data_IF_784942475470
#
_entry.id   IF_784942475470
#
_cell.length_a   1.000
_cell.length_b   1.000
_cell.length_c   1.000
_cell.angle_alpha   90.00
_cell.angle_beta   90.00
_cell.angle_gamma   90.00
#
_symmetry.space_group_name_H-M   'P 1'
#
loop_
_entity.id
_entity.type
_entity.pdbx_description
1 polymer ?
#
# COMPACT_ATOMS: atom_id res chain seq x y z
N UNK A 1 57.99 -4.67 -13.76
CA UNK A 1 57.97 -6.21 -12.84
C UNK A 1 57.42 -5.29 -11.62
N UNK A 2 56.62 -4.17 -11.85
CA UNK A 2 56.55 -3.76 -10.38
C UNK A 2 54.56 -3.81 -10.00
N UNK A 3 53.87 -3.74 -10.75
CA UNK A 3 52.20 -3.57 -10.97
C UNK A 3 51.24 -4.11 -10.27
N UNK A 4 51.77 -5.56 -9.61
CA UNK A 4 50.78 -6.05 -9.11
C UNK A 4 50.34 -6.20 -7.21
N UNK A 5 50.75 -5.44 -6.95
CA UNK A 5 50.63 -5.13 -5.42
C UNK A 5 49.82 -4.24 -4.82
N UNK A 6 49.86 -2.89 -6.13
CA UNK A 6 48.70 -2.10 -5.67
C UNK A 6 47.37 -1.72 -5.57
N UNK A 7 46.83 -3.51 -6.44
CA UNK A 7 45.63 -2.97 -7.00
C UNK A 7 44.83 -3.92 -5.96
N UNK A 8 45.49 -4.71 -4.61
CA UNK A 8 45.23 -5.77 -4.45
C UNK A 8 44.46 -5.08 -2.66
N UNK A 9 44.99 -3.67 -2.20
CA UNK A 9 44.70 -2.90 -0.96
C UNK A 9 43.30 -1.69 -1.37
N UNK A 10 43.48 -1.53 -2.51
CA UNK A 10 42.18 -0.83 -3.07
C UNK A 10 41.05 -1.52 -2.76
N UNK A 11 40.83 -2.51 -2.94
CA UNK A 11 39.67 -3.86 -2.73
C UNK A 11 39.00 -4.23 -1.17
N UNK A 12 40.53 -4.10 -0.44
CA UNK A 12 39.99 -4.24 1.40
C UNK A 12 39.42 -2.91 1.46
N UNK A 13 40.20 -2.17 1.32
CA UNK A 13 39.37 -0.68 1.63
C UNK A 13 38.06 -0.08 1.52
N UNK A 14 37.53 -0.48 0.64
CA UNK A 14 36.09 -0.16 0.11
C UNK A 14 35.16 -1.68 0.89
N UNK A 15 35.64 -2.10 0.87
CA UNK A 15 34.76 -3.81 1.94
C UNK A 15 34.48 -2.68 3.18
N UNK A 16 35.51 -2.81 3.62
CA UNK A 16 35.87 -2.17 5.54
C UNK A 16 34.77 -0.85 5.42
N UNK A 17 34.54 0.07 4.58
CA UNK A 17 33.85 1.13 4.57
C UNK A 17 32.49 1.26 4.88
N UNK A 18 32.19 -0.33 3.70
CA UNK A 18 30.71 -0.69 3.52
C UNK A 18 29.86 -1.08 4.72
N UNK A 19 30.90 -1.65 5.25
CA UNK A 19 30.54 -2.53 7.05
C UNK A 19 30.24 -1.51 7.67
N UNK A 20 31.05 -0.24 8.10
CA UNK A 20 30.65 0.29 9.18
C UNK A 20 29.47 1.48 8.93
N UNK A 21 29.19 1.19 8.24
CA UNK A 21 28.12 1.99 7.79
C UNK A 21 26.53 1.32 7.96
N UNK A 22 26.63 0.00 8.39
CA UNK A 22 25.40 -0.97 8.48
C UNK A 22 24.68 -0.53 9.64
N UNK A 23 24.95 -0.30 10.81
CA UNK A 23 24.35 -0.35 12.35
C UNK A 23 23.58 1.06 12.20
N UNK A 24 23.53 1.98 11.31
CA UNK A 24 22.66 3.35 11.73
C UNK A 24 21.27 3.07 10.93
N UNK A 25 20.96 2.08 10.48
CA UNK A 25 19.34 1.99 9.66
C UNK A 25 18.65 1.30 11.05
N UNK A 26 17.62 2.17 11.76
CA UNK A 26 16.76 0.87 12.67
C UNK A 26 15.71 0.66 11.51
N UNK A 27 16.00 -1.09 12.40
CA UNK A 27 15.39 -2.21 11.10
C UNK A 27 13.82 -2.64 12.32
N UNK A 28 13.37 -1.74 12.79
CA UNK A 28 11.58 -2.04 12.70
C UNK A 28 11.05 -1.33 11.49
N UNK A 29 10.82 -2.45 10.69
CA UNK A 29 9.81 -2.27 10.45
C UNK A 29 8.51 -2.28 10.36
N UNK A 30 8.13 -1.66 11.36
CA UNK A 30 6.57 -1.29 12.28
C UNK A 30 5.79 -0.90 11.22
N UNK A 31 4.66 -1.57 11.17
CA UNK A 31 3.43 -1.06 10.57
C UNK A 31 3.18 -0.05 10.72
N UNK A 32 2.93 1.24 9.64
CA UNK A 32 2.51 2.32 10.05
C UNK A 32 1.22 2.11 10.45
N UNK A 33 0.70 2.46 11.87
CA UNK A 33 -0.47 2.67 12.20
C UNK A 33 -1.34 4.33 11.65
N UNK A 34 -2.35 4.95 12.01
CA UNK A 34 -3.54 5.74 11.57
C UNK A 34 -2.80 7.36 12.64
N UNK A 35 -1.81 6.60 13.67
CA UNK A 35 -1.40 7.74 14.20
C UNK A 35 -0.42 7.83 14.05
N UNK A 36 0.51 7.07 13.40
CA UNK A 36 1.58 7.37 13.05
C UNK A 36 1.95 8.12 11.56
N UNK A 37 1.12 7.66 10.97
CA UNK A 37 0.76 8.34 9.44
C UNK A 37 0.09 9.75 9.78
N UNK A 38 -0.68 10.08 10.63
CA UNK A 38 -1.09 11.33 11.19
C UNK A 38 0.39 12.44 11.40
N UNK A 39 1.52 11.64 11.87
CA UNK A 39 2.38 12.59 12.25
C UNK A 39 3.54 12.98 10.81
N UNK A 40 3.13 12.32 9.86
CA UNK A 40 3.76 12.48 8.71
C UNK A 40 3.68 13.45 7.89
N UNK A 41 4.66 13.66 6.86
CA UNK A 41 4.58 14.98 6.74
C UNK A 41 3.94 14.70 5.28
N UNK A 42 3.34 15.84 4.61
CA UNK A 42 2.23 15.06 3.58
C UNK A 42 2.46 14.58 2.22
N UNK A 43 3.88 14.85 1.71
CA UNK A 43 4.75 14.01 0.63
C UNK A 43 4.66 12.82 1.11
N UNK A 44 5.38 12.81 2.07
CA UNK A 44 5.45 10.86 3.16
C UNK A 44 3.83 9.89 2.95
N UNK A 45 2.98 11.37 3.48
CA UNK A 45 1.39 10.38 3.20
C UNK A 45 1.09 10.18 2.43
N UNK A 46 1.01 11.29 1.08
CA UNK A 46 0.81 10.60 -0.20
C UNK A 46 1.55 9.40 -0.87
N UNK A 47 2.78 9.32 -0.64
CA UNK A 47 3.68 7.95 -0.91
C UNK A 47 3.15 6.93 -0.68
N UNK A 48 2.85 7.03 0.65
CA UNK A 48 2.31 5.63 1.08
C UNK A 48 1.08 5.10 0.76
N UNK A 49 0.25 6.46 0.50
CA UNK A 49 -0.77 6.04 0.00
C UNK A 49 -0.93 5.34 -1.43
N UNK A 50 -0.80 6.09 -2.44
CA UNK A 50 -0.10 5.40 -3.49
C UNK A 50 0.59 4.22 -3.57
N UNK A 51 1.55 4.29 -2.53
CA UNK A 51 1.89 2.56 -2.85
C UNK A 51 1.37 1.47 -2.46
N UNK A 52 0.58 1.74 -1.17
CA UNK A 52 -0.57 0.80 -1.09
C UNK A 52 -1.29 0.39 -1.97
N UNK A 53 -2.19 1.58 -2.53
CA UNK A 53 -2.72 1.00 -3.43
C UNK A 53 -2.53 0.65 -4.92
N UNK A 54 -0.91 0.97 -4.93
CA UNK A 54 -0.48 0.40 -6.34
C UNK A 54 -0.37 -1.35 -5.60
N UNK A 55 -0.23 -1.85 -4.76
CA UNK A 55 0.51 -2.52 -3.70
C UNK A 55 -0.98 -3.77 -3.85
N UNK A 56 -2.28 -3.46 -3.73
CA UNK A 56 -3.36 -3.96 -4.14
C UNK A 56 -4.44 -4.28 -5.15
N UNK A 57 -3.85 -2.79 -5.81
CA UNK A 57 -4.42 -3.54 -7.69
C UNK A 57 -3.23 -4.53 -8.20
N UNK A 58 -2.22 -4.14 -7.95
CA UNK A 58 -1.39 -5.69 -8.07
C UNK A 58 -1.54 -6.85 -7.25
N UNK A 59 -1.91 -7.11 -6.36
CA UNK A 59 -2.38 -8.29 -5.66
C UNK A 59 -3.50 -8.83 -6.24
N UNK A 60 -4.64 -8.16 -6.66
CA UNK A 60 -5.71 -8.33 -6.83
C UNK A 60 -5.75 -8.67 -8.60
N UNK A 61 -4.69 -7.87 -9.21
CA UNK A 61 -4.98 -8.66 -10.60
C UNK A 61 -3.96 -9.80 -10.42
N UNK A 62 -2.75 -9.89 -9.84
CA UNK A 62 -2.52 -11.57 -9.77
C UNK A 62 -3.52 -12.62 -9.03
N UNK A 63 -4.29 -12.41 -7.96
CA UNK A 63 -5.48 -13.43 -7.57
C UNK A 63 -6.32 -13.74 -8.68
N UNK A 64 -6.70 -12.29 -9.47
CA UNK A 64 -7.67 -12.79 -10.88
C UNK A 64 -6.55 -13.91 -11.87
N UNK A 65 -5.48 -13.69 -12.07
CA UNK A 65 -5.12 -14.43 -12.85
C UNK A 65 -4.17 -16.10 -12.79
N UNK A 66 -3.76 -16.00 -11.24
CA UNK A 66 -4.01 -17.32 -11.11
C UNK A 66 -4.93 -18.07 -10.16
N UNK A 67 -5.71 -17.44 -9.83
CA UNK A 67 -6.85 -18.25 -8.91
C UNK A 67 -8.25 -18.15 -9.77
N UNK A 68 -8.57 -19.19 -10.06
CA UNK A 68 -10.43 -19.60 -10.93
C UNK A 68 -11.06 -18.97 -9.82
N UNK A 69 -12.34 -18.34 -10.48
CA UNK A 69 -13.11 -17.79 -9.77
C UNK A 69 -13.80 -18.19 -8.33
N UNK A 70 -14.34 -19.26 -9.16
CA UNK A 70 -14.77 -20.56 -7.88
C UNK A 70 -13.81 -20.93 -7.12
N UNK A 71 -12.35 -20.92 -6.99
CA UNK A 71 -11.67 -21.04 -5.96
C UNK A 71 -11.42 -19.80 -4.90
N UNK A 72 -11.55 -18.76 -5.11
CA UNK A 72 -11.13 -17.52 -4.48
C UNK A 72 -11.60 -17.72 -3.41
N UNK A 73 -10.97 -17.63 -2.35
CA UNK A 73 -11.39 -17.22 -0.74
C UNK A 73 -12.46 -16.21 -0.44
N UNK A 74 -12.81 -15.39 0.50
CA UNK A 74 -13.59 -14.14 0.81
C UNK A 74 -12.47 -12.89 0.23
N UNK A 75 -11.41 -13.39 1.30
CA UNK A 75 -10.29 -12.34 0.99
C UNK A 75 -9.69 -11.89 -0.40
N UNK A 76 -9.48 -13.09 -1.17
CA UNK A 76 -8.87 -13.09 -2.65
C UNK A 76 -10.11 -11.98 -3.46
N UNK A 77 -11.69 -12.77 -3.49
CA UNK A 77 -12.76 -11.93 -4.03
C UNK A 77 -12.89 -10.37 -3.81
N UNK A 78 -12.26 -9.71 -2.16
CA UNK A 78 -12.27 -8.63 -1.43
C UNK A 78 -11.20 -7.59 -2.75
N UNK A 79 -9.84 -8.51 -2.58
CA UNK A 79 -8.73 -7.69 -3.53
C UNK A 79 -9.12 -7.64 -5.35
N UNK A 80 -10.07 -8.66 -5.56
CA UNK A 80 -10.23 -8.62 -6.80
C UNK A 80 -11.42 -7.29 -7.32
N UNK A 81 -12.57 -7.25 -6.03
CA UNK A 81 -13.42 -6.44 -6.18
C UNK A 81 -12.62 -5.12 -6.01
N UNK A 82 -11.45 -4.47 -5.34
CA UNK A 82 -11.24 -3.34 -4.80
C UNK A 82 -10.33 -3.13 -6.01
N UNK A 83 -9.56 -4.45 -6.74
CA UNK A 83 -8.75 -3.45 -8.10
C UNK A 83 -9.71 -3.24 -9.13
N UNK A 84 -11.25 -4.02 -10.04
CA UNK A 84 -12.15 -3.23 -10.20
C UNK A 84 -12.46 -2.30 -9.94
N UNK A 85 -12.90 -1.79 -8.67
CA UNK A 85 -13.31 -0.44 -8.16
C UNK A 85 -12.61 0.38 -8.25
N UNK A 86 -10.80 0.62 -8.31
CA UNK A 86 -10.03 1.48 -8.27
C UNK A 86 -9.66 1.49 -10.57
N UNK A 87 -9.71 0.41 -10.73
CA UNK A 87 -9.82 0.32 -12.40
C UNK A 87 -10.74 1.42 -13.04
N UNK A 88 -12.01 1.18 -12.46
CA UNK A 88 -13.72 1.57 -13.15
C UNK A 88 -13.68 2.53 -12.80
N UNK A 89 -13.04 3.62 -12.07
CA UNK A 89 -13.09 5.22 -11.28
C UNK A 89 -11.65 5.35 -10.84
N UNK A 90 -10.51 5.75 -12.00
CA UNK A 90 -9.55 6.27 -12.12
C UNK A 90 -10.02 7.55 -11.26
N UNK A 91 -9.01 7.64 -10.56
CA UNK A 91 -8.60 8.93 -9.44
C UNK A 91 -6.95 9.60 -9.65
N UNK A 92 -7.07 11.12 -9.48
CA UNK A 92 -5.43 11.31 -9.21
C UNK A 92 -5.17 10.96 -7.83
N UNK A 93 -3.46 10.94 -7.50
CA UNK A 93 -2.89 10.10 -6.52
C UNK A 93 -3.60 11.56 -5.48
N UNK A 94 -3.51 12.69 -5.71
CA UNK A 94 -4.59 13.80 -4.26
C UNK A 94 -5.62 13.52 -3.94
N UNK A 95 -6.42 13.57 -5.10
CA UNK A 95 -7.91 12.86 -4.32
C UNK A 95 -7.94 11.52 -3.97
N UNK A 96 -7.48 10.57 -4.24
CA UNK A 96 -7.31 8.92 -3.05
C UNK A 96 -6.47 9.52 -1.98
N UNK A 97 -5.75 10.35 -1.53
CA UNK A 97 -4.73 11.19 -0.20
C UNK A 97 -6.24 11.45 0.38
N UNK A 98 -6.53 12.94 -0.03
CA UNK A 98 -7.76 13.53 0.42
C UNK A 98 -9.21 12.39 0.95
N UNK A 99 -9.16 11.18 0.25
CA UNK A 99 -10.86 10.72 0.77
C UNK A 99 -9.93 9.52 1.65
N UNK A 100 -8.56 9.63 1.77
CA UNK A 100 -7.64 8.76 2.99
C UNK A 100 -7.51 9.71 4.16
N UNK A 101 -7.53 11.02 4.20
CA UNK A 101 -7.24 11.60 5.02
C UNK A 101 -8.66 12.23 5.76
N UNK A 102 -9.79 12.52 5.07
CA UNK A 102 -11.15 12.46 5.34
C UNK A 102 -11.53 11.33 6.39
N UNK A 103 -11.58 9.83 5.83
CA UNK A 103 -11.77 8.75 6.36
C UNK A 103 -11.08 8.70 8.08
N UNK A 104 -9.56 8.57 7.71
CA UNK A 104 -8.79 8.96 8.57
C UNK A 104 -9.17 10.07 9.82
N UNK A 105 -9.69 11.06 9.43
CA UNK A 105 -10.42 12.46 10.18
C UNK A 105 -11.50 11.80 11.11
N UNK A 106 -12.16 11.39 10.43
CA UNK A 106 -13.55 11.13 10.81
C UNK A 106 -13.81 9.92 11.11
N UNK A 107 -12.73 8.63 11.59
CA UNK A 107 -12.98 7.45 11.94
C UNK A 107 -11.57 7.52 13.28
N UNK A 108 -11.52 8.24 14.61
CA UNK A 108 -10.10 8.85 15.35
C UNK A 108 -10.54 7.21 16.25
N UNK A 109 -10.95 6.48 16.50
CA UNK A 109 -11.79 5.23 17.21
C UNK A 109 -10.77 4.06 16.68
N UNK A 110 -10.38 4.28 14.97
CA UNK A 110 -9.75 3.23 14.41
C UNK A 110 -7.67 3.45 14.27
N UNK A 111 -7.51 4.86 15.08
CA UNK A 111 -5.91 5.51 14.59
C UNK A 111 -5.18 4.27 14.93
N UNK A 112 -5.17 3.22 15.93
CA UNK A 112 -4.66 2.13 16.38
C UNK A 112 -4.50 0.86 15.22
N UNK A 113 -5.07 1.11 14.72
CA UNK A 113 -5.57 0.16 13.43
C UNK A 113 -4.29 0.51 11.68
N UNK A 114 -3.84 -0.85 11.43
CA UNK A 114 -2.97 -0.60 10.28
C UNK A 114 -3.37 0.54 9.55
N UNK A 115 -2.71 1.32 9.29
CA UNK A 115 -3.17 2.39 8.06
C UNK A 115 -3.23 1.74 6.86
N UNK A 116 -2.89 0.58 6.13
CA UNK A 116 -3.14 0.07 4.97
C UNK A 116 -4.54 -1.06 4.92
N UNK A 117 -4.70 -1.22 6.33
CA UNK A 117 -6.38 -1.33 6.56
C UNK A 117 -7.22 -0.49 6.08
N UNK A 118 -6.83 1.03 6.81
CA UNK A 118 -7.12 2.35 6.97
C UNK A 118 -8.02 2.67 5.05
N UNK A 119 -6.19 3.19 4.36
CA UNK A 119 -6.47 2.87 3.04
C UNK A 119 -7.64 1.78 2.34
N UNK A 120 -7.56 0.90 2.07
CA UNK A 120 -8.64 -0.55 2.17
C UNK A 120 -9.89 0.27 2.22
N UNK A 121 -10.27 0.66 3.70
CA UNK A 121 -11.84 0.78 3.83
C UNK A 121 -12.22 2.19 3.72
N UNK A 122 -11.37 3.13 3.38
CA UNK A 122 -11.75 4.25 3.03
C UNK A 122 -11.78 4.35 1.37
N UNK A 123 -11.49 3.40 0.40
CA UNK A 123 -10.83 3.24 -1.08
C UNK A 123 -12.01 2.38 -1.79
N UNK A 124 -12.29 1.40 -0.90
CA UNK A 124 -13.30 -0.03 -1.44
C UNK A 124 -14.49 1.17 -1.69
N UNK A 125 -14.68 0.37 -3.07
CA UNK A 125 -16.48 0.69 -3.39
C UNK A 125 -17.20 -0.28 -2.55
N UNK A 126 -18.12 0.71 -1.81
CA UNK A 126 -19.27 -0.09 -1.32
C UNK A 126 -19.93 -0.22 -2.50
N UNK A 127 -20.72 -1.36 -2.59
CA UNK A 127 -21.47 -1.97 -3.56
C UNK A 127 -22.81 -0.83 -3.02
N UNK A 128 -23.19 -0.08 -4.19
CA UNK A 128 -24.23 0.85 -4.07
C UNK A 128 -25.31 -0.94 -3.78
N UNK A 129 -25.66 -1.03 -2.49
CA UNK A 129 -26.86 -1.88 -2.01
C UNK A 129 -27.70 -1.73 -3.55
N UNK A 130 -28.20 -2.82 -3.89
CA UNK A 130 -28.77 -2.93 -5.17
C UNK A 130 -30.55 -1.76 -4.89
N UNK A 131 -30.61 -0.70 -5.42
CA UNK A 131 -31.63 -0.24 -5.17
C UNK A 131 -32.56 -0.57 -5.44
N UNK A 132 -33.90 -0.89 -4.60
CA UNK A 132 -34.81 -1.84 -4.21
C UNK A 132 -35.68 -1.96 -5.68
N UNK A 133 -35.73 -3.19 -6.79
CA UNK A 133 -36.30 -2.91 -7.55
C UNK A 133 -37.81 -2.41 -7.35
N UNK A 134 -38.10 -0.94 -7.82
CA UNK A 134 -39.36 -0.58 -7.85
C UNK A 134 -40.55 -1.35 -8.74
N UNK A 135 -41.46 -2.26 -7.81
CA UNK A 135 -42.09 -2.86 -8.51
C UNK A 135 -42.89 -2.55 -9.26
N UNK A 136 -42.96 -2.33 -10.82
CA UNK A 136 -44.09 -1.38 -11.67
C UNK A 136 -45.74 -2.38 -11.29
N UNK A 137 -46.22 -1.64 -10.33
CA UNK A 137 -47.56 -2.60 -10.01
C UNK A 137 -48.11 -2.50 -11.14
N UNK A 138 -48.43 -3.58 -11.63
CA UNK A 138 -49.93 -3.60 -12.58
C UNK A 138 -51.32 -3.04 -12.06
#
# INVERSE_FOLDING_TARGET
MTDRAFTRWQGVALVLFCGLLAPLWPSSAAAVTGNDWRALPEAARASYVTGVVDNLVDFGAAVRSLVPAEKRTASEKMLVSFEDCIAKTPRPSSQLVAIVEKYVKDNPGQWHVRMSGLVFEALRCKETAAAPEVKKGE
#
